data_IF_705571955027
#
_entry.id   IF_705571955027
#
_cell.length_a   1.000
_cell.length_b   1.000
_cell.length_c   1.000
_cell.angle_alpha   90.00
_cell.angle_beta   90.00
_cell.angle_gamma   90.00
#
_symmetry.space_group_name_H-M   'P 1'
#
loop_
_entity.id
_entity.type
_entity.pdbx_description
1 polymer ?
#
# COMPACT_ATOMS: atom_id res chain seq x y z
N UNK A 1 -22.59 17.75 61.76
CA UNK A 1 -22.35 18.49 60.22
C UNK A 1 -22.60 17.63 58.96
N UNK A 2 -23.82 17.86 58.43
CA UNK A 2 -24.75 18.50 57.69
C UNK A 2 -24.63 19.62 57.78
N UNK A 3 -24.83 20.10 56.62
CA UNK A 3 -26.41 19.86 56.03
C UNK A 3 -26.54 19.77 54.66
N UNK A 4 -27.81 19.57 54.14
CA UNK A 4 -28.57 19.57 52.80
C UNK A 4 -29.53 20.59 52.84
N UNK A 5 -30.04 21.14 51.31
CA UNK A 5 -30.76 21.47 51.35
C UNK A 5 -30.80 21.67 49.42
N UNK A 6 -31.61 21.19 48.61
CA UNK A 6 -32.96 20.68 48.59
C UNK A 6 -33.92 22.24 47.86
N UNK A 7 -34.85 22.28 47.37
CA UNK A 7 -36.16 21.75 46.33
C UNK A 7 -36.01 22.16 45.05
N UNK A 8 -36.56 21.23 44.65
CA UNK A 8 -38.08 21.84 43.51
C UNK A 8 -38.37 22.41 42.37
N UNK A 9 -38.78 21.96 41.16
CA UNK A 9 -39.48 22.11 39.99
C UNK A 9 -40.84 23.02 40.02
N UNK A 10 -41.80 22.85 38.98
CA UNK A 10 -41.70 22.80 37.46
C UNK A 10 -43.03 23.46 36.89
N UNK A 11 -42.77 23.94 35.59
CA UNK A 11 -43.88 24.35 34.28
C UNK A 11 -44.91 25.46 34.82
N UNK A 12 -46.15 25.73 33.78
CA UNK A 12 -46.24 24.79 32.65
C UNK A 12 -46.42 26.36 31.41
N UNK A 13 -46.42 26.61 29.90
CA UNK A 13 -47.96 25.48 29.95
C UNK A 13 -47.90 26.16 28.09
N UNK A 14 -49.25 25.74 27.38
CA UNK A 14 -50.01 25.90 26.01
C UNK A 14 -51.34 27.29 26.08
N UNK A 15 -51.78 27.45 25.01
CA UNK A 15 -51.82 27.23 23.96
C UNK A 15 -51.77 28.45 22.47
N UNK A 16 -52.28 28.52 21.48
CA UNK A 16 -52.58 27.39 20.33
C UNK A 16 -54.00 27.33 19.39
N UNK A 17 -53.93 28.01 18.16
CA UNK A 17 -54.99 27.90 17.33
C UNK A 17 -54.07 27.77 15.90
N UNK A 18 -54.63 28.25 14.64
CA UNK A 18 -55.93 27.30 13.94
C UNK A 18 -56.39 27.86 12.71
N UNK A 19 -56.94 27.63 11.67
CA UNK A 19 -57.23 28.25 10.33
C UNK A 19 -56.51 28.37 9.35
N UNK A 20 -56.58 27.35 8.20
CA UNK A 20 -57.90 26.94 7.14
C UNK A 20 -58.77 28.03 6.35
N UNK A 21 -58.32 27.61 5.40
CA UNK A 21 -59.23 27.97 3.99
C UNK A 21 -58.46 27.94 2.59
N UNK A 22 -58.98 26.59 1.94
CA UNK A 22 -59.80 26.28 0.74
C UNK A 22 -60.06 27.39 -0.41
N UNK A 23 -59.72 27.11 -1.49
CA UNK A 23 -60.58 27.43 -2.58
C UNK A 23 -60.11 26.36 -3.47
N UNK A 24 -61.34 26.37 -4.50
CA UNK A 24 -60.76 25.46 -5.74
C UNK A 24 -61.08 26.53 -6.80
N UNK A 25 -61.05 25.43 -8.35
CA UNK A 25 -61.73 25.74 -9.46
C UNK A 25 -61.17 25.11 -10.71
N UNK A 26 -61.65 24.92 -11.94
CA UNK A 26 -60.28 24.81 -12.71
C UNK A 26 -61.22 23.41 -14.12
N UNK A 27 -61.97 22.96 -14.10
CA UNK A 27 -62.68 22.18 -15.45
C UNK A 27 -61.45 21.21 -15.99
N UNK A 28 -62.70 20.02 -16.45
CA UNK A 28 -62.26 19.08 -17.47
C UNK A 28 -63.34 19.87 -18.69
N UNK A 29 -62.63 19.16 -20.01
CA UNK A 29 -62.62 17.50 -20.44
C UNK A 29 -61.67 17.09 -21.94
N UNK A 30 -61.45 16.08 -21.55
CA UNK A 30 -61.55 14.94 -22.80
C UNK A 30 -61.09 15.52 -24.19
N UNK A 31 -59.54 14.98 -24.42
CA UNK A 31 -59.97 14.31 -25.95
C UNK A 31 -58.75 13.11 -25.84
N UNK A 32 -58.66 11.76 -26.28
CA UNK A 32 -58.26 10.56 -26.44
C UNK A 32 -57.78 10.39 -27.91
N UNK A 33 -56.68 9.99 -28.11
CA UNK A 33 -56.20 9.33 -28.76
C UNK A 33 -55.10 7.88 -29.18
N UNK A 34 -54.79 6.78 -29.41
CA UNK A 34 -53.78 6.18 -29.31
C UNK A 34 -52.03 6.27 -29.97
N UNK A 35 -51.46 6.00 -29.54
CA UNK A 35 -49.78 6.20 -29.36
C UNK A 35 -49.92 5.73 -31.19
N UNK A 36 -49.36 6.66 -31.83
CA UNK A 36 -48.57 6.40 -33.35
C UNK A 36 -47.01 6.01 -32.71
N UNK A 37 -46.20 5.24 -33.16
CA UNK A 37 -44.70 5.26 -32.36
C UNK A 37 -43.64 5.56 -33.51
N UNK A 38 -43.18 7.61 -33.59
CA UNK A 38 -42.27 7.98 -33.85
C UNK A 38 -40.96 7.52 -33.45
N UNK A 39 -40.19 6.68 -34.58
CA UNK A 39 -39.06 5.86 -34.38
C UNK A 39 -37.88 7.12 -34.80
N UNK A 40 -37.68 7.49 -33.59
CA UNK A 40 -35.87 8.50 -33.49
C UNK A 40 -35.04 7.24 -34.00
N UNK A 41 -34.24 7.23 -34.96
CA UNK A 41 -33.18 7.32 -35.48
C UNK A 41 -32.10 7.58 -34.84
N UNK A 42 -31.55 7.10 -33.93
CA UNK A 42 -29.73 7.51 -33.79
C UNK A 42 -29.12 7.37 -34.86
N UNK A 43 -28.89 8.62 -35.27
CA UNK A 43 -27.53 8.55 -36.63
C UNK A 43 -26.52 8.85 -35.56
N UNK A 44 -25.58 8.13 -35.92
CA UNK A 44 -24.07 8.22 -35.43
C UNK A 44 -22.95 9.74 -36.11
N UNK A 45 -23.05 11.02 -34.62
CA UNK A 45 -22.23 11.96 -35.24
C UNK A 45 -21.32 11.65 -36.08
N UNK A 46 -21.36 12.15 -37.20
CA UNK A 46 -19.77 12.60 -37.88
C UNK A 46 -19.08 13.40 -38.20
N UNK A 47 -18.38 13.72 -38.16
CA UNK A 47 -17.76 14.84 -38.43
C UNK A 47 -17.02 15.17 -40.10
N UNK A 48 -17.49 16.51 -40.34
CA UNK A 48 -17.53 16.26 -41.66
C UNK A 48 -16.52 16.92 -42.31
N UNK A 49 -15.29 17.06 -43.32
CA UNK A 49 -14.66 17.00 -43.92
C UNK A 49 -13.74 18.76 -43.74
N UNK A 50 -14.70 19.72 -44.00
CA UNK A 50 -14.70 20.91 -43.84
C UNK A 50 -14.34 21.35 -42.05
N UNK A 51 -14.82 20.54 -41.56
CA UNK A 51 -14.29 21.07 -39.55
C UNK A 51 -12.53 21.14 -39.90
N UNK A 52 -12.32 22.05 -39.04
CA UNK A 52 -10.67 21.98 -38.77
C UNK A 52 -9.96 21.73 -37.74
N UNK A 53 -9.87 20.47 -38.37
CA UNK A 53 -9.26 18.87 -37.45
C UNK A 53 -8.26 18.50 -39.13
N UNK A 54 -6.78 18.04 -38.47
CA UNK A 54 -6.30 17.31 -39.41
C UNK A 54 -7.10 15.95 -39.49
N UNK A 55 -6.68 15.02 -40.72
CA UNK A 55 -7.10 13.93 -41.10
C UNK A 55 -7.35 12.77 -40.02
N UNK A 56 -6.26 13.17 -39.36
CA UNK A 56 -5.91 11.71 -37.79
C UNK A 56 -6.74 12.34 -36.99
N UNK A 57 -6.75 13.71 -36.03
CA UNK A 57 -7.87 14.01 -35.71
C UNK A 57 -8.89 13.81 -35.88
N UNK A 58 -9.52 13.89 -36.91
CA UNK A 58 -10.65 13.91 -37.44
C UNK A 58 -11.14 12.31 -36.92
N UNK A 59 -10.44 11.01 -37.99
CA UNK A 59 -10.39 9.90 -37.80
C UNK A 59 -10.28 9.20 -35.94
N UNK A 60 -9.93 9.68 -35.41
CA UNK A 60 -9.90 10.10 -34.08
C UNK A 60 -11.01 10.05 -33.07
N UNK A 61 -11.78 11.15 -33.78
CA UNK A 61 -12.90 11.79 -33.10
C UNK A 61 -14.26 10.77 -34.18
N UNK A 62 -13.79 10.65 -35.30
CA UNK A 62 -14.77 9.92 -35.30
C UNK A 62 -14.88 8.26 -34.48
N UNK A 63 -14.06 7.77 -34.52
CA UNK A 63 -13.77 6.38 -33.98
C UNK A 63 -14.26 6.53 -32.35
N UNK A 64 -14.05 7.73 -31.45
CA UNK A 64 -14.01 8.22 -30.35
C UNK A 64 -16.06 8.09 -30.28
N UNK A 65 -16.90 8.94 -31.40
CA UNK A 65 -17.90 8.92 -31.57
C UNK A 65 -18.87 7.58 -31.58
N UNK A 66 -17.88 6.96 -32.80
CA UNK A 66 -18.94 5.58 -33.02
C UNK A 66 -18.78 4.76 -31.40
N UNK A 67 -17.11 4.22 -30.75
CA UNK A 67 -17.28 3.86 -29.87
C UNK A 67 -18.37 4.12 -28.66
N UNK A 68 -18.59 6.21 -28.50
CA UNK A 68 -19.74 6.12 -27.59
C UNK A 68 -21.22 6.20 -28.00
N UNK A 69 -21.27 6.03 -29.17
CA UNK A 69 -22.49 5.34 -29.79
C UNK A 69 -23.10 4.26 -30.22
N UNK A 70 -22.24 3.37 -30.20
CA UNK A 70 -21.82 1.60 -30.22
C UNK A 70 -23.45 1.21 -29.61
N UNK A 71 -23.96 1.91 -28.94
CA UNK A 71 -25.03 0.87 -27.87
C UNK A 71 -26.06 0.79 -28.27
N UNK A 72 -26.54 0.84 -29.95
CA UNK A 72 -27.40 0.82 -30.63
C UNK A 72 -27.51 -0.12 -31.79
N UNK A 73 -28.01 -1.15 -31.62
CA UNK A 73 -28.50 -2.31 -32.33
C UNK A 73 -28.22 -2.98 -33.79
N UNK A 74 -26.81 -3.06 -34.07
CA UNK A 74 -26.82 -4.15 -35.32
C UNK A 74 -27.31 -3.94 -36.47
N UNK A 75 -26.72 -4.85 -36.81
CA UNK A 75 -26.33 -5.65 -38.62
C UNK A 75 -25.79 -5.47 -40.21
N UNK A 76 -24.55 -5.36 -39.92
CA UNK A 76 -23.83 -5.45 -41.12
C UNK A 76 -22.83 -6.49 -41.11
N UNK A 77 -22.68 -7.59 -42.15
CA UNK A 77 -21.15 -8.34 -41.61
C UNK A 77 -19.96 -7.92 -42.26
N UNK A 78 -19.56 -6.89 -41.44
CA UNK A 78 -17.89 -6.64 -42.10
C UNK A 78 -16.96 -7.36 -41.08
N UNK A 79 -16.05 -7.75 -41.91
CA UNK A 79 -15.01 -8.30 -41.52
C UNK A 79 -14.45 -8.31 -40.30
N UNK A 80 -14.26 -9.53 -39.02
CA UNK A 80 -14.24 -8.91 -37.65
C UNK A 80 -12.82 -8.73 -37.70
N UNK A 81 -12.04 -7.39 -36.89
CA UNK A 81 -10.65 -7.24 -36.58
C UNK A 81 -10.23 -8.48 -35.59
N UNK A 82 -9.48 -8.75 -35.94
CA UNK A 82 -8.56 -10.36 -34.84
C UNK A 82 -9.07 -9.77 -33.42
N UNK A 83 -9.20 -10.42 -32.39
CA UNK A 83 -9.03 -10.16 -31.21
C UNK A 83 -8.11 -10.05 -30.51
N UNK A 84 -7.97 -8.19 -30.02
CA UNK A 84 -7.24 -7.25 -29.29
C UNK A 84 -7.31 -8.79 -27.93
N UNK A 85 -6.35 -9.33 -28.01
CA UNK A 85 -5.83 -10.19 -26.65
C UNK A 85 -6.48 -10.14 -25.31
N UNK A 86 -7.59 -10.99 -24.98
CA UNK A 86 -8.14 -10.93 -23.69
C UNK A 86 -7.31 -10.61 -22.70
N UNK A 87 -7.00 -9.48 -22.05
CA UNK A 87 -5.65 -9.44 -20.97
C UNK A 87 -6.73 -10.27 -19.84
N UNK A 88 -5.94 -10.64 -19.05
CA UNK A 88 -6.31 -11.49 -18.00
C UNK A 88 -6.77 -10.46 -16.78
N UNK A 89 -7.53 -10.85 -15.78
CA UNK A 89 -7.90 -10.22 -14.86
C UNK A 89 -7.33 -10.24 -13.44
N UNK A 90 -6.47 -9.18 -12.92
CA UNK A 90 -6.35 -9.36 -11.76
C UNK A 90 -6.37 -7.97 -10.98
N UNK A 91 -7.42 -8.68 -9.80
CA UNK A 91 -7.54 -8.00 -8.66
C UNK A 91 -5.74 -7.33 -7.41
N UNK A 92 -5.86 -6.83 -7.27
CA UNK A 92 -5.14 -5.95 -6.38
C UNK A 92 -5.59 -4.92 -5.49
N UNK A 93 -5.15 -5.71 -4.13
CA UNK A 93 -6.24 -4.60 -2.45
C UNK A 93 -4.88 -4.19 -2.02
N UNK A 94 -5.09 -3.54 -1.42
CA UNK A 94 -4.20 -2.94 -0.40
C UNK A 94 -4.86 -2.14 1.21
N UNK A 95 -3.63 -2.83 2.03
CA UNK A 95 -4.40 -1.91 3.28
C UNK A 95 -2.98 -1.16 3.80
N UNK A 96 -3.38 0.57 3.83
CA UNK A 96 -1.86 0.98 4.03
C UNK A 96 -2.45 2.47 5.17
N UNK A 97 -1.69 2.66 6.13
CA UNK A 97 -1.89 3.70 7.01
C UNK A 97 -0.89 4.99 6.60
N UNK A 98 -0.13 4.76 6.27
CA UNK A 98 0.88 5.74 5.55
C UNK A 98 1.24 6.04 3.85
N UNK A 99 0.44 5.48 3.06
CA UNK A 99 0.52 4.75 1.76
C UNK A 99 1.35 4.07 1.16
N UNK A 100 2.56 3.72 2.08
CA UNK A 100 3.20 2.77 1.53
C UNK A 100 2.90 1.62 0.68
N UNK A 101 2.15 1.12 0.90
CA UNK A 101 1.51 -0.46 0.68
C UNK A 101 0.20 -0.01 -0.60
N UNK A 102 -0.48 1.25 -0.32
CA UNK A 102 -0.47 2.03 -1.71
C UNK A 102 -0.02 2.05 -2.82
N UNK A 103 1.47 2.52 -2.79
CA UNK A 103 2.71 2.98 -3.72
C UNK A 103 2.83 1.84 -4.20
N UNK A 104 3.15 0.81 -3.17
CA UNK A 104 3.44 -0.92 -3.97
C UNK A 104 2.26 -1.27 -5.07
N UNK A 105 1.01 -0.91 -4.65
CA UNK A 105 -0.15 -1.83 -5.20
C UNK A 105 0.02 -0.82 -6.48
N UNK A 106 -0.13 0.21 -6.55
CA UNK A 106 -0.24 1.55 -7.46
C UNK A 106 1.14 0.88 -8.78
N UNK A 107 2.25 0.66 -8.15
CA UNK A 107 3.42 0.01 -8.81
C UNK A 107 3.56 -1.63 -9.65
N UNK A 108 2.58 -1.97 -9.01
CA UNK A 108 2.37 -3.34 -9.16
C UNK A 108 1.61 -3.85 -10.16
N UNK A 109 0.41 -2.81 -10.33
CA UNK A 109 -0.49 -2.64 -11.35
C UNK A 109 -0.11 -1.65 -12.58
N UNK A 110 0.78 -0.90 -12.67
CA UNK A 110 1.29 -0.57 -13.89
C UNK A 110 2.29 -1.58 -14.50
N UNK A 111 3.38 -2.41 -13.86
CA UNK A 111 3.81 -3.34 -14.13
C UNK A 111 3.09 -4.41 -14.90
N UNK A 112 1.79 -4.43 -14.66
CA UNK A 112 1.04 -5.90 -14.85
C UNK A 112 0.07 -5.50 -15.67
N UNK A 113 -0.08 -4.30 -15.87
CA UNK A 113 -0.55 -3.34 -17.50
C UNK A 113 0.22 -3.47 -18.60
N UNK A 114 1.72 -3.81 -18.05
CA UNK A 114 3.03 -3.69 -19.62
C UNK A 114 3.36 -5.49 -19.70
N UNK A 115 2.44 -6.24 -18.69
CA UNK A 115 2.57 -7.72 -18.69
C UNK A 115 1.42 -8.37 -19.22
N UNK A 116 0.55 -7.86 -20.14
CA UNK A 116 -0.75 -8.67 -20.72
C UNK A 116 -1.66 -8.76 -19.49
N UNK A 117 -1.80 -7.80 -18.23
CA UNK A 117 -2.76 -7.51 -17.01
C UNK A 117 -4.19 -6.42 -17.58
N UNK A 118 -5.23 -7.00 -17.01
CA UNK A 118 -6.16 -5.50 -16.71
C UNK A 118 -5.98 -5.73 -15.29
N UNK A 119 -5.38 -5.07 -14.61
CA UNK A 119 -5.51 -4.69 -13.08
C UNK A 119 -6.81 -4.01 -12.67
N UNK A 120 -7.01 -4.46 -11.69
CA UNK A 120 -8.15 -3.01 -10.80
C UNK A 120 -7.14 -3.34 -9.25
N UNK A 121 -7.48 -1.88 -9.19
CA UNK A 121 -6.67 -1.48 -8.04
C UNK A 121 -7.45 -0.46 -6.96
N UNK A 122 -7.83 -1.69 -5.66
CA UNK A 122 -9.02 -0.85 -4.64
C UNK A 122 -8.17 -1.09 -3.22
N UNK A 123 -8.66 -0.36 -2.06
CA UNK A 123 -8.55 -0.68 -1.23
C UNK A 123 -8.74 -2.09 -0.23
N UNK A 124 -8.53 -2.36 0.67
CA UNK A 124 -9.33 -3.84 1.76
C UNK A 124 -10.79 -3.20 1.84
N UNK A 125 -10.64 -2.05 2.28
CA UNK A 125 -12.15 -1.93 2.82
C UNK A 125 -13.34 -1.73 1.54
N UNK A 126 -12.62 -1.66 0.37
CA UNK A 126 -13.69 -1.57 -0.63
C UNK A 126 -13.81 -2.77 -1.12
N UNK A 127 -13.85 -3.93 -0.57
CA UNK A 127 -14.12 -5.71 -0.92
C UNK A 127 -15.48 -5.76 -1.37
N UNK A 128 -16.78 -4.79 -1.08
CA UNK A 128 -18.23 -4.94 -1.17
C UNK A 128 -18.31 -4.67 -2.55
N UNK A 129 -17.37 -4.05 -3.39
CA UNK A 129 -17.66 -3.51 -5.00
C UNK A 129 -17.37 -4.82 -5.88
N UNK A 130 -16.55 -6.09 -5.38
CA UNK A 130 -16.21 -7.12 -5.68
C UNK A 130 -16.61 -8.20 -5.43
N UNK A 131 -17.07 -9.49 -6.34
CA UNK A 131 -17.44 -10.74 -6.14
C UNK A 131 -16.13 -11.44 -5.63
N UNK A 132 -15.62 -11.83 -4.95
CA UNK A 132 -14.48 -12.65 -4.76
C UNK A 132 -14.63 -14.15 -4.66
N UNK A 133 -16.01 -14.64 -4.97
CA UNK A 133 -15.91 -15.75 -5.38
C UNK A 133 -15.81 -16.18 -6.74
N UNK A 134 -15.79 -15.07 -7.73
CA UNK A 134 -15.71 -15.03 -8.89
C UNK A 134 -14.36 -13.80 -9.55
N UNK A 135 -13.79 -13.80 -8.86
CA UNK A 135 -12.51 -13.59 -9.26
C UNK A 135 -11.46 -14.94 -8.91
N UNK A 136 -10.46 -14.58 -9.82
CA UNK A 136 -9.13 -15.61 -10.09
C UNK A 136 -7.95 -15.36 -9.52
N UNK A 137 -7.82 -14.23 -9.49
CA UNK A 137 -6.08 -13.82 -8.95
C UNK A 137 -6.28 -12.23 -7.95
N UNK A 138 -5.89 -12.75 -6.72
CA UNK A 138 -5.83 -11.49 -6.18
C UNK A 138 -4.49 -11.22 -5.55
N UNK A 139 -4.24 -10.02 -5.73
CA UNK A 139 -2.92 -9.39 -5.23
C UNK A 139 -2.82 -8.81 -3.33
N UNK A 140 -2.27 -9.11 -2.78
CA UNK A 140 -3.01 -8.56 -1.35
C UNK A 140 -1.30 -7.58 -0.87
N UNK A 141 -1.48 -6.48 -0.36
CA UNK A 141 -0.29 -6.01 -0.03
C UNK A 141 -0.85 -4.83 1.09
N UNK A 142 -0.36 -5.61 2.23
CA UNK A 142 -1.33 -4.43 3.60
C UNK A 142 0.25 -4.36 4.33
N UNK A 143 -0.12 -3.03 5.30
CA UNK A 143 0.94 -2.99 6.11
C UNK A 143 -0.32 -3.64 7.47
N UNK A 144 0.70 -3.27 8.59
CA UNK A 144 0.39 -4.00 10.28
C UNK A 144 0.48 -2.51 10.83
N UNK A 145 -0.19 -2.37 11.83
CA UNK A 145 -0.57 -1.78 12.55
C UNK A 145 -0.84 -1.61 13.97
N UNK A 146 -0.10 -1.45 15.00
CA UNK A 146 -0.40 -1.55 16.39
C UNK A 146 -0.12 -3.63 17.15
N UNK A 147 -0.83 -3.94 17.34
CA UNK A 147 -0.93 -5.24 18.52
C UNK A 147 -1.02 -6.09 16.88
N UNK A 148 -0.02 -5.75 16.01
CA UNK A 148 -0.36 -6.77 15.04
C UNK A 148 -1.80 -6.88 14.18
N UNK A 149 -2.91 -5.64 14.26
CA UNK A 149 -3.65 -5.57 13.43
C UNK A 149 -4.14 -4.86 11.81
N UNK A 150 -4.99 -5.23 11.24
CA UNK A 150 -5.15 -4.58 9.96
C UNK A 150 -5.28 -2.86 10.07
N UNK A 151 -4.60 -2.16 9.11
CA UNK A 151 -4.85 -0.45 9.04
C UNK A 151 -6.47 -0.14 8.93
N UNK A 152 -6.72 0.65 8.98
CA UNK A 152 -7.79 1.46 9.03
C UNK A 152 -8.98 0.96 7.95
N UNK A 153 -8.28 0.97 6.86
CA UNK A 153 -8.89 0.85 5.31
C UNK A 153 -8.37 -0.69 4.94
N UNK A 154 -8.79 -1.78 6.16
CA UNK A 154 -8.65 -3.09 5.65
C UNK A 154 -9.34 -3.63 7.00
N UNK A 155 -9.79 -2.72 7.90
CA UNK A 155 -10.89 -3.59 9.11
C UNK A 155 -11.84 -4.45 8.75
N UNK A 156 -12.92 -3.72 7.86
CA UNK A 156 -13.79 -4.57 7.51
C UNK A 156 -13.33 -5.61 6.71
N UNK A 157 -12.79 -5.38 5.49
CA UNK A 157 -11.96 -6.57 5.32
C UNK A 157 -12.05 -8.03 6.09
N UNK A 158 -11.06 -7.38 7.03
CA UNK A 158 -10.43 -8.73 8.05
C UNK A 158 -11.71 -9.20 9.08
N UNK A 159 -12.70 -8.12 9.18
CA UNK A 159 -13.75 -8.90 10.03
C UNK A 159 -14.80 -9.71 8.74
N UNK A 160 -15.13 -9.25 7.20
CA UNK A 160 -15.76 -10.05 6.16
C UNK A 160 -15.23 -11.51 5.65
N UNK A 161 -13.55 -11.75 6.09
CA UNK A 161 -13.40 -12.77 5.86
C UNK A 161 -12.79 -13.62 7.00
N UNK A 162 -12.67 -12.89 8.24
CA UNK A 162 -12.84 -13.78 9.88
C UNK A 162 -14.13 -14.61 9.81
N UNK A 163 -15.25 -13.79 9.27
CA UNK A 163 -16.57 -14.34 9.81
C UNK A 163 -16.78 -16.23 9.10
N UNK A 164 -17.52 -16.54 9.81
CA UNK A 164 -17.88 -18.05 9.59
C UNK A 164 -18.71 -18.03 8.19
N UNK A 165 -19.65 -17.31 8.03
CA UNK A 165 -21.04 -16.91 6.54
C UNK A 165 -19.62 -16.89 5.77
N UNK A 166 -18.52 -16.03 5.37
CA UNK A 166 -17.63 -15.77 4.27
C UNK A 166 -17.71 -17.36 3.28
N UNK A 167 -18.25 -16.97 1.68
CA UNK A 167 -18.01 -18.43 0.98
C UNK A 167 -16.55 -18.67 0.74
N UNK A 168 -16.44 -19.86 0.36
CA UNK A 168 -15.25 -20.71 0.05
C UNK A 168 -14.76 -19.98 -1.38
N UNK A 169 -13.43 -19.49 -1.03
CA UNK A 169 -12.56 -18.83 -2.41
C UNK A 169 -12.17 -20.07 -3.22
N UNK A 170 -12.36 -21.17 -3.62
CA UNK A 170 -11.94 -22.35 -4.62
C UNK A 170 -11.18 -22.10 -5.59
N UNK A 171 -11.74 -20.82 -6.23
CA UNK A 171 -11.90 -20.02 -7.25
C UNK A 171 -10.61 -19.50 -7.82
N UNK A 172 -10.21 -18.67 -6.38
CA UNK A 172 -9.29 -17.68 -6.10
C UNK A 172 -7.95 -18.07 -5.72
N UNK A 173 -6.78 -17.70 -6.91
CA UNK A 173 -5.79 -17.70 -6.56
C UNK A 173 -5.08 -16.18 -6.14
N UNK A 174 -4.26 -16.84 -4.83
CA UNK A 174 -3.92 -15.29 -4.44
C UNK A 174 -2.49 -15.25 -4.09
N UNK A 175 -1.99 -14.17 -4.03
CA UNK A 175 -0.59 -13.42 -3.87
C UNK A 175 -0.51 -12.38 -2.24
N UNK A 176 0.14 -12.61 -1.12
CA UNK A 176 0.41 -11.52 -0.17
C UNK A 176 1.73 -10.91 0.38
N UNK A 177 1.89 -9.45 -0.08
CA UNK A 177 3.01 -8.74 0.57
C UNK A 177 2.86 -8.15 1.61
N UNK A 178 2.89 -8.55 3.31
CA UNK A 178 3.47 -8.10 4.51
C UNK A 178 3.94 -6.96 4.40
N UNK A 179 3.56 -6.15 5.19
CA UNK A 179 4.65 -4.71 5.63
C UNK A 179 4.40 -4.76 7.01
N UNK A 180 5.49 -4.51 7.81
CA UNK A 180 5.64 -4.62 8.86
C UNK A 180 7.26 -3.77 9.51
N UNK A 181 7.30 -3.92 10.94
CA UNK A 181 8.61 -3.47 11.76
C UNK A 181 9.22 -4.47 12.86
N UNK A 182 10.08 -5.07 13.01
CA UNK A 182 10.66 -5.89 13.50
C UNK A 182 11.17 -5.79 15.40
N UNK A 183 10.56 -4.25 15.70
CA UNK A 183 10.94 -3.91 16.49
C UNK A 183 9.19 -4.02 17.21
N UNK A 184 8.53 -4.19 16.32
CA UNK A 184 6.73 -5.07 16.87
C UNK A 184 6.91 -6.35 17.67
N UNK A 185 5.95 -6.68 18.54
CA UNK A 185 6.06 -8.11 18.66
C UNK A 185 5.48 -8.66 17.79
N UNK A 186 4.57 -8.58 16.77
CA UNK A 186 3.33 -8.54 15.99
C UNK A 186 4.10 -8.63 15.09
N UNK A 187 5.40 -8.33 14.38
CA UNK A 187 5.78 -8.36 12.99
C UNK A 187 4.62 -8.97 12.12
N UNK A 188 4.46 -8.21 10.88
CA UNK A 188 4.09 -8.79 9.69
C UNK A 188 2.29 -9.32 10.33
N UNK A 189 1.88 -8.88 11.52
CA UNK A 189 0.70 -9.80 11.88
C UNK A 189 -0.13 -9.37 10.76
N UNK A 190 -1.12 -8.19 10.27
CA UNK A 190 -1.97 -8.40 9.76
C UNK A 190 -1.80 -9.42 8.61
N UNK A 191 -0.94 -9.03 7.83
CA UNK A 191 -0.60 -10.14 6.98
C UNK A 191 -0.17 -11.26 7.06
N UNK A 192 -0.05 -11.74 8.27
CA UNK A 192 -0.11 -13.19 8.69
C UNK A 192 -1.43 -13.88 8.77
N UNK A 193 -2.02 -13.02 9.27
CA UNK A 193 -3.44 -13.07 9.59
C UNK A 193 -4.56 -13.60 8.33
N UNK A 194 -4.54 -12.64 7.44
CA UNK A 194 -4.84 -12.81 5.79
C UNK A 194 -4.74 -13.66 5.40
N UNK A 195 -3.20 -13.98 5.14
CA UNK A 195 -2.64 -15.09 4.42
C UNK A 195 -3.20 -16.70 4.71
N UNK A 196 -2.94 -17.16 6.15
CA UNK A 196 -3.54 -17.82 6.87
C UNK A 196 -5.40 -18.30 6.70
N UNK A 197 -5.75 -16.96 6.79
CA UNK A 197 -7.98 -17.07 6.51
C UNK A 197 -7.72 -17.26 5.01
N UNK A 198 -7.55 -16.39 3.96
CA UNK A 198 -7.66 -17.18 2.76
C UNK A 198 -7.56 -18.60 2.50
N UNK A 199 -6.32 -19.12 3.21
CA UNK A 199 -5.43 -20.27 2.42
C UNK A 199 -6.73 -21.12 2.92
N UNK A 200 -7.41 -20.83 4.53
CA UNK A 200 -8.39 -21.74 5.33
C UNK A 200 -9.54 -21.67 4.25
N UNK A 201 -10.01 -20.33 3.62
CA UNK A 201 -11.02 -20.32 2.89
C UNK A 201 -11.43 -21.10 1.52
N UNK A 202 -9.84 -22.10 1.26
CA UNK A 202 -9.81 -22.33 0.23
C UNK A 202 -9.03 -22.03 -1.05
N UNK A 203 -8.68 -20.37 -0.90
CA UNK A 203 -7.59 -20.08 -1.67
C UNK A 203 -6.48 -20.57 -2.28
N UNK A 204 -5.94 -20.61 -3.41
CA UNK A 204 -4.73 -20.76 -3.53
C UNK A 204 -3.43 -19.83 -3.37
N UNK A 205 -2.06 -20.29 -2.62
CA UNK A 205 -1.14 -19.55 -3.15
C UNK A 205 -0.39 -19.60 -4.54
N UNK A 206 -0.13 -18.23 -5.45
CA UNK A 206 0.43 -18.37 -6.53
C UNK A 206 1.79 -18.04 -6.08
N UNK A 207 2.07 -17.47 -5.07
CA UNK A 207 3.88 -17.34 -4.36
C UNK A 207 3.45 -17.48 -2.98
N UNK A 208 4.31 -17.83 -2.19
CA UNK A 208 4.75 -17.70 -0.66
C UNK A 208 4.40 -15.97 -0.10
N UNK A 209 3.94 -16.03 0.46
CA UNK A 209 3.99 -14.35 1.41
C UNK A 209 5.42 -14.09 2.15
N UNK A 210 5.70 -12.76 1.51
CA UNK A 210 7.39 -12.11 2.17
C UNK A 210 6.85 -11.31 2.88
N UNK A 211 7.12 -11.07 3.96
CA UNK A 211 6.94 -10.39 5.40
C UNK A 211 8.21 -9.35 5.77
N UNK A 212 8.01 -8.17 4.99
CA UNK A 212 9.18 -7.36 4.88
C UNK A 212 9.05 -6.43 6.22
N UNK A 213 10.16 -6.43 6.64
CA UNK A 213 10.37 -5.12 7.60
C UNK A 213 10.34 -3.49 6.68
N UNK A 214 11.00 -2.30 8.08
CA UNK A 214 10.79 -0.76 7.12
C UNK A 214 11.41 -1.08 6.43
N UNK A 215 12.63 -1.51 5.84
CA UNK A 215 13.84 -1.25 4.41
C UNK A 215 13.12 -2.22 3.37
N UNK A 216 11.99 -2.01 3.56
CA UNK A 216 11.31 -3.63 2.71
C UNK A 216 11.72 -3.26 1.20
N UNK A 217 12.09 -2.62 0.35
CA UNK A 217 11.65 -2.08 -1.03
C UNK A 217 12.87 -3.89 -1.76
N UNK A 218 13.98 -3.90 -1.15
CA UNK A 218 14.58 -4.77 -1.48
C UNK A 218 13.44 -6.14 -1.46
N UNK A 219 12.98 -6.37 -0.49
CA UNK A 219 12.35 -7.18 -0.45
C UNK A 219 11.09 -7.76 -0.82
N UNK A 220 10.57 -6.34 -1.24
CA UNK A 220 9.25 -6.48 -1.94
C UNK A 220 9.69 -6.48 -3.25
N UNK A 221 10.68 -6.18 -3.92
CA UNK A 221 11.26 -5.90 -5.43
C UNK A 221 11.17 -7.51 -5.63
N UNK A 222 11.71 -8.75 -4.97
CA UNK A 222 12.63 -10.06 -5.06
C UNK A 222 11.09 -10.37 -5.14
N UNK A 223 10.15 -10.05 -4.29
CA UNK A 223 8.88 -11.37 -4.13
C UNK A 223 7.94 -10.65 -5.35
N UNK A 224 8.05 -9.35 -5.73
CA UNK A 224 7.24 -8.88 -7.20
C UNK A 224 8.20 -9.60 -8.33
N UNK A 225 9.17 -9.57 -8.31
CA UNK A 225 10.07 -10.50 -9.90
C UNK A 225 9.77 -12.03 -9.58
N UNK A 226 9.68 -12.32 -8.17
CA UNK A 226 9.24 -13.87 -8.17
C UNK A 226 7.66 -14.72 -8.45
N UNK A 227 7.00 -13.38 -8.04
CA UNK A 227 5.37 -13.54 -8.63
C UNK A 227 5.36 -13.17 -10.10
N UNK A 228 5.99 -12.25 -11.11
CA UNK A 228 5.74 -12.15 -12.00
C UNK A 228 5.92 -13.63 -12.96
N UNK A 229 7.22 -14.68 -12.39
CA UNK A 229 7.33 -15.42 -12.92
C UNK A 229 6.50 -16.93 -12.61
N UNK A 230 5.68 -16.97 -11.64
CA UNK A 230 4.45 -17.69 -11.13
C UNK A 230 3.58 -16.90 -11.66
N UNK A 231 3.14 -15.90 -12.10
CA UNK A 231 2.01 -15.79 -13.12
C UNK A 231 2.11 -15.94 -14.39
N UNK A 232 3.52 -16.34 -14.94
CA UNK A 232 3.39 -16.06 -16.88
C UNK A 232 3.51 -17.54 -17.03
N UNK A 233 4.09 -18.68 -15.79
CA UNK A 233 3.83 -20.08 -15.65
C UNK A 233 2.17 -20.34 -15.61
N UNK A 234 1.39 -19.51 -14.58
CA UNK A 234 0.35 -19.48 -14.65
C UNK A 234 -0.43 -19.20 -15.95
N UNK A 235 -0.18 -18.06 -16.50
CA UNK A 235 -0.61 -17.88 -18.48
C UNK A 235 -0.46 -19.04 -18.89
N UNK A 236 0.59 -19.68 -19.02
CA UNK A 236 1.39 -20.67 -20.41
C UNK A 236 0.11 -22.33 -19.59
N UNK A 237 0.29 -22.30 -18.84
CA UNK A 237 -0.92 -23.26 -18.45
C UNK A 237 -2.12 -23.44 -18.02
N UNK A 238 -2.93 -21.99 -18.34
CA UNK A 238 -4.09 -21.74 -18.80
C UNK A 238 -4.25 -21.58 -20.21
N UNK A 239 -3.58 -21.17 -21.51
CA UNK A 239 -3.87 -21.51 -22.40
C UNK A 239 -3.17 -22.86 -22.92
N UNK A 240 -2.30 -23.49 -22.39
CA UNK A 240 -2.39 -24.87 -22.95
C UNK A 240 -3.28 -25.95 -22.49
N UNK A 241 -4.41 -25.38 -21.71
CA UNK A 241 -5.25 -26.00 -21.49
C UNK A 241 -7.17 -25.46 -22.23
N UNK A 242 -6.92 -24.69 -22.80
CA UNK A 242 -8.33 -24.21 -23.55
C UNK A 242 -7.66 -24.51 -25.18
N UNK A 243 -6.39 -25.22 -25.47
CA UNK A 243 -6.11 -25.00 -27.09
C UNK A 243 -6.21 -26.56 -27.38
N UNK A 244 -6.75 -26.90 -28.08
CA UNK A 244 -6.73 -28.40 -28.63
C UNK A 244 -5.86 -28.20 -30.06
N UNK A 245 -4.62 -28.60 -30.12
CA UNK A 245 -4.34 -28.82 -31.51
C UNK A 245 -3.31 -28.18 -32.07
N UNK A 246 -1.98 -27.91 -31.87
CA UNK A 246 -0.99 -28.00 -32.40
C UNK A 246 0.25 -27.34 -32.38
N UNK A 247 1.15 -28.89 -32.19
CA UNK A 247 2.50 -28.65 -31.74
C UNK A 247 3.34 -28.75 -33.25
N UNK A 248 4.25 -26.98 -32.59
CA UNK A 248 5.13 -26.92 -34.07
C UNK A 248 5.81 -26.41 -33.16
N UNK A 249 6.98 -27.23 -33.39
CA UNK A 249 8.49 -27.56 -32.97
C UNK A 249 9.23 -26.08 -33.40
N UNK A 250 9.41 -25.59 -32.35
CA UNK A 250 10.87 -24.35 -32.71
C UNK A 250 11.90 -24.51 -32.24
N UNK A 251 12.75 -25.12 -32.83
CA UNK A 251 14.36 -24.63 -31.60
C UNK A 251 14.91 -23.51 -31.70
N UNK A 252 15.45 -23.51 -30.28
CA UNK A 252 16.07 -21.77 -29.84
C UNK A 252 17.06 -21.31 -30.37
N UNK A 253 17.20 -20.67 -31.07
CA UNK A 253 18.50 -19.66 -31.66
C UNK A 253 18.59 -18.78 -30.80
N UNK A 254 20.25 -19.39 -30.74
CA UNK A 254 21.22 -18.58 -29.74
C UNK A 254 21.46 -17.10 -30.17
N UNK A 255 21.28 -16.45 -29.16
CA UNK A 255 21.23 -14.95 -29.36
C UNK A 255 23.04 -14.73 -28.53
N UNK A 256 23.96 -14.54 -29.12
CA UNK A 256 25.37 -14.43 -29.01
C UNK A 256 25.55 -13.52 -28.48
N UNK A 257 26.57 -12.85 -27.32
CA UNK A 257 26.67 -12.23 -26.61
C UNK A 257 28.01 -11.66 -27.30
N UNK A 258 27.71 -10.39 -27.86
CA UNK A 258 28.47 -9.54 -28.73
C UNK A 258 29.50 -8.43 -27.77
N UNK A 259 30.35 -8.74 -27.13
CA UNK A 259 31.37 -7.19 -25.88
C UNK A 259 31.54 -6.23 -27.26
N UNK A 260 31.43 -5.13 -26.50
CA UNK A 260 32.67 -3.87 -26.57
C UNK A 260 33.00 -3.02 -27.25
N UNK A 261 32.82 -1.37 -26.87
CA UNK A 261 33.88 -0.42 -27.54
C UNK A 261 33.49 0.23 -28.09
N UNK A 262 33.24 1.38 -27.81
CA UNK A 262 33.92 2.03 -27.08
C UNK A 262 33.74 3.54 -26.06
N UNK A 263 34.20 3.84 -25.17
CA UNK A 263 33.99 4.94 -24.69
C UNK A 263 33.51 6.19 -25.18
N UNK A 264 32.69 7.12 -24.85
CA UNK A 264 32.38 7.94 -25.15
C UNK A 264 32.25 8.85 -23.96
N UNK A 265 32.44 9.99 -22.78
CA UNK A 265 32.32 10.37 -21.22
C UNK A 265 31.04 10.42 -21.16
N UNK A 266 29.97 9.53 -20.38
CA UNK A 266 29.62 9.59 -19.91
C UNK A 266 29.50 9.99 -18.25
N UNK A 267 28.56 11.37 -18.66
CA UNK A 267 28.95 12.12 -16.58
C UNK A 267 28.51 11.03 -16.11
N UNK A 268 28.66 10.57 -14.83
CA UNK A 268 27.71 10.05 -13.94
C UNK A 268 26.35 10.49 -14.06
N UNK A 269 25.59 9.77 -14.14
CA UNK A 269 24.31 10.02 -13.87
C UNK A 269 24.16 10.24 -12.70
N UNK A 270 23.90 11.35 -11.74
CA UNK A 270 23.48 11.54 -10.36
C UNK A 270 22.67 10.59 -10.08
N UNK A 271 22.78 10.08 -9.11
CA UNK A 271 21.89 9.14 -8.48
C UNK A 271 21.08 9.87 -7.71
N UNK A 272 19.64 9.84 -7.83
CA UNK A 272 18.47 11.38 -7.32
C UNK A 272 18.51 10.79 -5.55
N UNK A 273 18.61 11.68 -4.84
CA UNK A 273 18.88 11.63 -3.52
C UNK A 273 17.50 10.86 -2.95
N UNK A 274 17.72 10.55 -2.27
CA UNK A 274 17.00 8.90 -1.90
C UNK A 274 17.04 9.01 -0.34
N UNK A 275 15.99 7.98 0.29
CA UNK A 275 16.30 7.09 1.55
C UNK A 275 17.84 6.61 1.48
N UNK A 276 18.23 5.73 0.14
CA UNK A 276 19.41 5.20 0.53
C UNK A 276 20.67 6.12 -0.18
N UNK A 277 20.39 7.17 -0.16
CA UNK A 277 21.57 8.13 -0.67
C UNK A 277 21.29 9.19 -0.02
N UNK A 278 21.23 10.14 0.86
CA UNK A 278 20.74 10.71 1.44
C UNK A 278 21.69 11.94 1.37
N UNK A 279 21.09 13.69 0.69
CA UNK A 279 21.74 14.74 0.43
C UNK A 279 22.50 15.16 2.12
N UNK A 280 23.61 15.70 1.48
CA UNK A 280 24.35 16.09 2.84
C UNK A 280 24.31 17.58 3.07
N UNK A 281 22.94 17.70 3.23
CA UNK A 281 22.11 19.36 3.59
C UNK A 281 22.88 20.07 4.44
N UNK A 282 22.96 21.21 4.14
CA UNK A 282 23.69 22.16 5.54
C UNK A 282 22.65 23.06 6.35
N UNK A 283 22.90 22.49 7.50
CA UNK A 283 22.22 23.12 8.43
C UNK A 283 22.41 24.70 8.42
N UNK A 284 21.43 25.75 8.45
CA UNK A 284 21.98 26.81 7.98
C UNK A 284 21.02 28.33 9.15
N UNK A 285 20.20 27.39 10.06
CA UNK A 285 19.59 28.45 10.89
C UNK A 285 19.22 26.66 12.22
N UNK A 286 19.30 27.17 13.53
CA UNK A 286 18.83 26.66 14.53
C UNK A 286 18.65 27.41 15.67
N UNK A 287 17.55 27.90 15.75
CA UNK A 287 16.69 28.98 16.44
C UNK A 287 15.65 28.07 17.56
N UNK A 288 15.98 28.36 18.36
CA UNK A 288 14.86 28.13 19.62
C UNK A 288 13.56 29.10 19.72
N UNK A 289 12.23 28.36 19.61
CA UNK A 289 11.04 29.22 19.32
C UNK A 289 10.48 29.62 20.63
N UNK A 290 10.60 28.51 21.71
CA UNK A 290 10.44 28.87 22.95
C UNK A 290 10.94 29.68 23.84
N UNK A 291 9.94 30.37 24.88
CA UNK A 291 10.39 31.60 25.72
C UNK A 291 11.31 30.94 26.61
N UNK A 292 11.90 31.07 27.58
CA UNK A 292 12.33 30.81 29.07
C UNK A 292 11.55 30.79 29.68
N UNK A 293 11.68 29.28 30.30
CA UNK A 293 11.03 28.69 31.70
C UNK A 293 10.20 27.59 31.00
N UNK A 294 9.69 27.21 29.54
CA UNK A 294 9.39 26.50 28.82
C UNK A 294 9.53 24.89 29.21
N UNK A 295 9.00 24.20 29.73
CA UNK A 295 9.29 22.34 29.64
C UNK A 295 9.96 22.28 28.22
N UNK A 296 9.65 22.72 27.19
CA UNK A 296 9.68 22.03 26.17
C UNK A 296 11.11 22.54 24.90
N UNK A 297 11.49 21.96 24.45
CA UNK A 297 12.51 22.84 23.39
C UNK A 297 11.79 22.57 22.03
N UNK A 298 11.33 23.92 21.47
CA UNK A 298 10.87 23.63 20.10
C UNK A 298 12.11 24.36 19.08
N UNK A 299 12.41 24.00 18.13
CA UNK A 299 13.11 24.67 17.39
C UNK A 299 12.93 25.01 15.99
N UNK A 300 13.75 25.89 15.58
CA UNK A 300 13.23 26.62 14.10
C UNK A 300 14.63 25.91 13.33
N UNK A 301 14.66 25.04 12.25
CA UNK A 301 15.29 24.49 11.75
C UNK A 301 15.35 25.27 9.91
N UNK A 302 16.79 25.74 9.60
CA UNK A 302 16.23 26.13 7.90
C UNK A 302 17.78 25.25 7.73
N UNK A 303 17.29 24.08 6.73
CA UNK A 303 18.36 23.12 5.82
C UNK A 303 18.33 23.67 4.25
N UNK A 304 19.43 23.83 3.68
CA UNK A 304 19.58 24.08 2.56
C UNK A 304 20.23 23.29 1.64
N UNK A 305 19.16 23.03 0.55
CA UNK A 305 18.89 22.09 -0.67
C UNK A 305 19.96 22.82 -1.93
N UNK A 306 20.47 23.73 -1.26
CA UNK A 306 21.86 24.75 -2.56
C UNK A 306 22.59 23.53 -3.11
N UNK A 307 22.40 23.10 -4.66
CA UNK A 307 23.26 22.22 -4.96
C UNK A 307 22.55 21.04 -5.24
N UNK A 308 21.49 20.56 -4.19
CA UNK A 308 20.84 19.08 -4.11
C UNK A 308 20.30 18.69 -5.92
N UNK A 309 19.51 19.62 -6.24
CA UNK A 309 18.42 19.16 -7.52
C UNK A 309 17.24 18.92 -6.71
N UNK A 310 17.09 18.95 -5.52
CA UNK A 310 15.63 18.54 -4.85
C UNK A 310 14.77 19.34 -4.96
N UNK A 311 13.82 19.30 -5.00
CA UNK A 311 12.55 20.01 -4.82
C UNK A 311 11.22 20.12 -4.23
N UNK A 312 10.16 20.62 -3.85
CA UNK A 312 9.55 20.23 -2.93
C UNK A 312 8.34 21.14 -2.92
N UNK A 313 7.24 20.75 -2.16
CA UNK A 313 6.07 21.44 -2.32
C UNK A 313 5.48 21.82 -0.97
N UNK A 314 4.73 22.56 -0.31
CA UNK A 314 4.34 23.13 1.13
C UNK A 314 2.67 21.71 1.30
N UNK A 315 3.64 20.87 2.38
CA UNK A 315 2.91 19.57 2.98
C UNK A 315 4.08 18.52 2.89
N UNK A 316 4.97 18.86 1.92
CA UNK A 316 5.89 17.86 1.88
C UNK A 316 6.69 17.32 3.44
N UNK A 317 6.96 16.00 3.31
CA UNK A 317 8.08 15.70 4.25
C UNK A 317 9.61 15.74 4.12
N UNK A 318 10.47 16.21 5.49
CA UNK A 318 11.78 15.86 4.88
C UNK A 318 12.27 14.73 5.72
N UNK A 319 12.63 13.79 5.43
CA UNK A 319 13.36 12.67 6.33
C UNK A 319 14.81 13.24 6.26
N UNK A 320 15.01 12.93 7.85
CA UNK A 320 16.43 13.24 8.33
C UNK A 320 17.04 12.04 8.87
N UNK A 321 17.99 11.86 8.70
CA UNK A 321 19.25 10.91 9.10
C UNK A 321 19.88 11.39 10.22
N UNK A 322 19.32 10.83 11.96
CA UNK A 322 20.00 11.23 13.23
C UNK A 322 21.58 10.33 13.22
N UNK A 323 21.95 10.30 14.19
CA UNK A 323 23.42 10.13 14.31
C UNK A 323 23.40 9.60 15.93
N UNK A 324 23.65 8.65 16.62
CA UNK A 324 23.16 8.35 18.29
C UNK A 324 24.28 8.92 18.30
N UNK A 325 24.24 9.43 19.99
CA UNK A 325 24.61 10.41 21.22
C UNK A 325 25.87 9.87 21.08
N UNK A 326 27.16 10.60 21.14
CA UNK A 326 28.77 9.73 21.10
C UNK A 326 28.89 9.55 22.73
N UNK A 327 28.57 9.87 23.61
CA UNK A 327 28.51 9.30 24.80
C UNK A 327 27.86 8.13 25.03
N UNK A 328 26.43 8.32 24.78
CA UNK A 328 26.23 6.61 25.14
C UNK A 328 27.08 5.36 23.87
N UNK A 329 27.44 5.80 22.71
CA UNK A 329 27.40 4.80 22.22
C UNK A 329 28.83 4.17 22.85
N UNK A 330 29.90 5.18 23.62
CA UNK A 330 30.86 4.95 24.52
C UNK A 330 30.31 4.19 25.91
N UNK A 331 29.25 4.58 26.04
CA UNK A 331 28.90 3.88 27.65
C UNK A 331 28.49 2.42 26.80
N UNK A 332 27.92 1.86 26.02
CA UNK A 332 27.36 0.66 25.33
C UNK A 332 28.62 -0.39 25.13
N UNK A 333 30.05 0.50 24.27
CA UNK A 333 31.23 -0.21 24.31
C UNK A 333 32.27 -0.56 25.68
N UNK A 334 31.71 0.79 26.23
CA UNK A 334 32.61 0.27 27.57
C UNK A 334 31.98 -0.46 28.08
N UNK A 335 30.90 -1.29 28.49
CA UNK A 335 29.50 -1.77 29.06
C UNK A 335 29.94 -3.34 28.76
N UNK A 336 30.26 -3.42 27.36
CA UNK A 336 30.68 -5.01 26.38
C UNK A 336 32.11 -5.11 26.83
N UNK A 337 32.54 -4.47 27.09
CA UNK A 337 34.19 -4.70 27.51
C UNK A 337 34.98 -4.25 25.99
N UNK A 338 34.55 -3.57 24.95
CA UNK A 338 34.76 -3.57 23.68
C UNK A 338 35.95 -2.56 23.77
N UNK A 339 36.61 -2.36 22.69
CA UNK A 339 37.45 -1.07 22.15
C UNK A 339 36.70 -0.38 20.79
N UNK A 340 35.82 -1.19 20.36
CA UNK A 340 34.61 0.28 19.31
C UNK A 340 35.20 -0.57 18.11
N UNK A 341 36.39 -1.31 17.70
CA UNK A 341 37.13 -1.75 16.49
C UNK A 341 36.73 -2.76 16.19
N UNK A 342 35.82 -3.33 17.14
CA UNK A 342 35.84 -4.84 16.41
C UNK A 342 35.05 -4.97 15.21
N UNK A 343 35.19 -6.01 14.39
CA UNK A 343 34.12 -5.99 13.20
C UNK A 343 32.80 -6.61 13.44
N UNK A 344 31.82 -5.78 13.42
CA UNK A 344 30.45 -5.99 13.00
C UNK A 344 29.73 -6.00 11.76
N UNK A 345 28.95 -6.90 11.96
CA UNK A 345 27.94 -6.70 10.43
C UNK A 345 26.84 -5.11 10.63
N UNK A 346 26.70 -4.39 9.62
CA UNK A 346 25.99 -4.21 9.66
C UNK A 346 24.60 -4.24 8.68
N UNK A 347 23.35 -3.54 8.58
CA UNK A 347 22.05 -4.33 8.13
C UNK A 347 22.02 -4.82 6.88
N UNK A 348 23.10 -4.22 5.85
CA UNK A 348 23.23 -4.80 4.42
C UNK A 348 23.98 -5.71 4.38
N UNK A 349 24.84 -5.79 5.92
CA UNK A 349 25.64 -7.53 5.74
C UNK A 349 27.03 -7.43 5.48
N UNK A 350 27.91 -6.05 5.66
CA UNK A 350 28.66 -5.44 5.44
C UNK A 350 29.65 -5.29 6.50
N UNK A 351 31.20 -5.65 6.67
CA UNK A 351 31.84 -5.45 7.70
C UNK A 351 31.88 -3.97 8.16
N UNK A 352 31.79 -3.63 9.38
CA UNK A 352 32.03 -2.36 9.80
C UNK A 352 32.18 -2.62 11.46
N UNK A 353 33.32 -1.46 11.83
CA UNK A 353 33.67 -1.02 13.38
C UNK A 353 32.12 -1.17 14.02
N UNK A 354 32.70 -1.69 15.06
CA UNK A 354 31.38 -1.57 16.33
C UNK A 354 30.96 -0.17 16.61
N UNK A 355 31.97 0.89 16.44
CA UNK A 355 31.59 2.27 17.01
C UNK A 355 30.98 2.78 15.52
N UNK A 356 31.27 2.73 14.93
CA UNK A 356 30.26 2.96 13.04
C UNK A 356 29.18 2.66 13.41
N UNK A 357 29.05 1.26 13.61
CA UNK A 357 27.65 0.71 14.08
C UNK A 357 26.46 1.08 14.71
N UNK A 358 27.07 1.35 15.99
CA UNK A 358 26.46 1.96 17.08
C UNK A 358 26.53 3.39 16.73
N UNK A 359 26.98 4.43 15.98
CA UNK A 359 26.71 5.48 15.86
C UNK A 359 25.37 5.63 14.47
N UNK A 360 25.62 4.65 13.51
CA UNK A 360 24.75 5.43 12.54
C UNK A 360 23.38 4.62 11.85
N UNK A 361 24.30 2.92 12.07
CA UNK A 361 23.04 1.80 11.62
C UNK A 361 22.09 1.55 12.53
N UNK A 362 22.17 1.42 13.63
CA UNK A 362 21.63 0.57 15.13
C UNK A 362 20.66 1.56 15.55
N UNK A 363 19.45 1.12 16.17
CA UNK A 363 18.96 2.08 17.35
C UNK A 363 19.36 1.96 18.60
N UNK A 364 19.96 2.35 19.70
CA UNK A 364 20.50 1.82 20.43
C UNK A 364 19.58 2.68 21.84
N UNK A 365 18.42 3.56 21.88
CA UNK A 365 17.55 4.07 22.42
C UNK A 365 16.77 3.11 23.15
N UNK A 366 16.04 2.15 22.52
CA UNK A 366 15.22 0.97 23.07
C UNK A 366 15.64 -0.07 22.86
N UNK A 367 15.36 -0.74 23.85
CA UNK A 367 16.08 -2.29 23.71
C UNK A 367 14.81 -3.09 23.31
N UNK A 368 15.30 -3.71 22.00
CA UNK A 368 14.76 -4.67 21.20
C UNK A 368 14.25 -6.36 22.38
N UNK A 369 12.92 -6.47 21.72
CA UNK A 369 12.70 -7.91 22.60
C UNK A 369 13.97 -9.40 22.38
N UNK A 370 14.56 -8.95 21.24
CA UNK A 370 15.66 -10.44 20.83
C UNK A 370 17.07 -9.67 21.61
N UNK A 371 16.99 -8.47 22.00
CA UNK A 371 18.43 -7.97 22.52
C UNK A 371 17.83 -8.61 23.96
N UNK A 372 16.63 -8.42 24.91
CA UNK A 372 16.43 -8.44 26.38
C UNK A 372 16.48 -10.67 26.31
N UNK A 373 15.88 -10.86 25.16
CA UNK A 373 16.16 -12.68 25.32
C UNK A 373 17.70 -12.89 25.60
N UNK A 374 18.19 -12.50 24.57
CA UNK A 374 19.88 -12.91 24.42
C UNK A 374 20.30 -12.59 25.69
N UNK A 375 20.17 -11.67 26.33
CA UNK A 375 20.51 -10.85 27.39
C UNK A 375 19.89 -11.95 28.43
N UNK A 376 18.89 -12.42 28.86
CA UNK A 376 18.12 -13.12 29.71
C UNK A 376 18.80 -14.71 29.55
N UNK A 377 19.24 -15.10 28.27
CA UNK A 377 19.38 -16.22 28.08
C UNK A 377 20.96 -16.36 28.33
N UNK A 378 21.99 -15.13 28.14
CA UNK A 378 23.44 -15.34 28.72
C UNK A 378 23.46 -15.15 30.01
N UNK A 379 22.57 -14.06 30.83
CA UNK A 379 22.93 -14.78 31.84
C UNK A 379 21.97 -14.76 32.70
N UNK A 380 21.18 -15.97 32.26
CA UNK A 380 20.32 -16.95 32.91
C UNK A 380 19.45 -16.42 33.98
N UNK A 381 18.73 -14.80 33.48
CA UNK A 381 17.67 -14.53 34.57
C UNK A 381 16.07 -14.95 33.74
N UNK A 382 15.74 -15.31 35.25
CA UNK A 382 14.42 -16.18 34.67
C UNK A 382 13.30 -15.04 35.03
N UNK A 383 13.25 -14.08 35.60
CA UNK A 383 12.11 -12.90 35.50
C UNK A 383 12.10 -12.59 34.09
N UNK A 384 13.45 -12.31 33.82
CA UNK A 384 13.51 -11.48 32.24
C UNK A 384 12.96 -12.63 31.06
N UNK A 385 13.15 -14.00 31.44
CA UNK A 385 12.60 -14.81 30.70
C UNK A 385 10.91 -15.03 31.22
N UNK A 386 10.37 -14.75 31.92
CA UNK A 386 9.37 -14.84 32.71
C UNK A 386 8.89 -12.98 32.05
N UNK A 387 9.18 -12.34 31.82
CA UNK A 387 8.72 -11.03 31.43
C UNK A 387 8.30 -11.29 29.81
N UNK A 388 9.31 -11.64 28.91
CA UNK A 388 9.44 -11.94 27.15
C UNK A 388 7.86 -13.11 27.21
N UNK A 389 6.87 -13.26 28.02
CA UNK A 389 6.57 -14.37 27.74
C UNK A 389 5.14 -13.66 27.37
N UNK A 390 4.13 -14.05 26.18
CA UNK A 390 3.23 -13.44 25.70
C UNK A 390 2.00 -12.76 26.15
N UNK A 391 1.88 -13.62 27.25
CA UNK A 391 0.83 -13.01 28.59
C UNK A 391 1.12 -11.92 29.18
N UNK A 392 2.78 -11.71 28.98
CA UNK A 392 3.18 -10.68 30.22
C UNK A 392 2.92 -9.72 29.23
N UNK A 393 2.84 -9.31 28.00
CA UNK A 393 2.61 -8.41 27.15
C UNK A 393 2.43 -6.53 27.81
N UNK A 394 1.63 -6.75 28.45
CA UNK A 394 1.70 -5.45 29.62
C UNK A 394 2.38 -5.05 30.62
N UNK A 395 2.89 -6.00 31.33
CA UNK A 395 4.21 -6.22 32.09
C UNK A 395 5.58 -5.48 31.61
N UNK A 396 5.26 -6.20 30.18
CA UNK A 396 6.83 -5.89 29.55
C UNK A 396 6.94 -4.59 29.09
N UNK A 397 5.80 -4.29 28.87
CA UNK A 397 5.62 -2.62 27.74
C UNK A 397 5.69 -1.53 29.33
N UNK A 398 5.11 -2.01 30.64
CA UNK A 398 5.39 -1.08 31.80
C UNK A 398 6.89 -1.28 32.34
N UNK A 399 7.22 -2.46 32.31
CA UNK A 399 8.86 -2.36 32.37
C UNK A 399 10.08 -1.87 31.30
N UNK A 400 9.81 -2.08 30.19
CA UNK A 400 10.21 -0.76 29.03
C UNK A 400 10.04 0.44 29.70
N UNK A 401 9.02 1.01 30.05
CA UNK A 401 8.76 2.43 29.70
C UNK A 401 10.03 3.54 30.53
N UNK A 402 10.34 3.89 29.66
CA UNK A 402 11.58 5.20 30.13
C UNK A 402 12.71 3.89 30.32
N UNK A 403 13.14 3.05 29.72
CA UNK A 403 14.52 2.47 30.04
C UNK A 403 15.23 2.39 28.81
N UNK A 404 16.33 2.63 28.41
CA UNK A 404 17.47 2.29 27.11
C UNK A 404 18.09 1.00 27.42
N UNK A 405 18.81 0.88 26.49
CA UNK A 405 19.58 0.13 26.34
C UNK A 405 20.41 -0.34 27.85
N UNK A 406 21.38 0.84 28.38
CA UNK A 406 22.05 0.82 29.46
C UNK A 406 21.11 1.50 30.59
#
# INVERSE_FOLDING_TARGET
MTEQFNSQSPLPGLPGTSGAETHADGLCPQAGHRPVADRIMASIPFIPGSAPFTPEQRAWLNGFFAGLFSDANLDEPGEAPAPLASREPLLVMYGSQSGTAEGLAKRLAKEAHQRGFAPRVMELNDYEKVDLTKESRLVVITSTWGEGDPPDNAVNFWNYIKADSTPRLENLSYALLALGDTNYSEFCGAGKKFDQRLAALGARRIHDRVDCDVDYEAAAGQWMSALWDKLKAGQAASLSRNGDGAATTGEPISVEETADAPLTGRMPVLQPWSRKNPFPARLVTNRRLNLAGSAKDTRHFEISLAGSGLDYEAGDALGVFGMNCPELVDEIIRTLGCDGEEAVKDPDGEETPLRQALTKNYAITKPSQSLILRIAETAGDADLKLLLQPENKNRLADWLWGREII
#
